data_IF_727915463195
#
_entry.id   IF_727915463195
#
_cell.length_a   1.000
_cell.length_b   1.000
_cell.length_c   1.000
_cell.angle_alpha   90.00
_cell.angle_beta   90.00
_cell.angle_gamma   90.00
#
_symmetry.space_group_name_H-M   'P 1'
#
loop_
_entity.id
_entity.type
_entity.pdbx_description
1 polymer ?
#
# COMPACT_ATOMS: atom_id res chain seq x y z
N UNK A 1 -12.78 0.20 -13.32
CA UNK A 1 -12.79 -0.13 -11.82
C UNK A 1 -12.85 1.09 -11.02
N UNK A 2 -13.62 0.65 -10.00
CA UNK A 2 -13.35 2.02 -8.58
C UNK A 2 -12.42 1.73 -7.80
N UNK A 3 -11.91 2.63 -7.26
CA UNK A 3 -10.98 2.53 -6.70
C UNK A 3 -11.10 2.10 -5.09
N UNK A 4 -12.25 2.46 -4.79
CA UNK A 4 -12.48 1.50 -3.58
C UNK A 4 -12.72 -0.08 -3.54
N UNK A 5 -13.07 -0.92 -5.14
CA UNK A 5 -13.09 -1.82 -4.95
C UNK A 5 -11.96 -2.91 -4.28
N UNK A 6 -12.21 -3.23 -3.39
CA UNK A 6 -10.98 -4.57 -2.85
C UNK A 6 -10.96 -5.99 -4.02
N UNK A 7 -11.84 -5.75 -4.83
CA UNK A 7 -12.19 -7.36 -5.37
C UNK A 7 -10.36 -7.69 -6.55
N UNK A 8 -10.02 -8.81 -6.81
CA UNK A 8 -9.29 -8.90 -7.64
C UNK A 8 -9.65 -9.21 -8.95
N UNK A 9 -9.16 -8.60 -10.24
CA UNK A 9 -9.92 -9.20 -11.28
C UNK A 9 -9.48 -10.10 -11.71
N UNK A 10 -10.11 -11.36 -12.09
CA UNK A 10 -9.41 -12.33 -12.53
C UNK A 10 -9.73 -12.35 -14.11
N UNK A 11 -8.53 -12.02 -15.14
CA UNK A 11 -8.60 -11.88 -16.23
C UNK A 11 -7.44 -12.53 -17.13
N UNK A 12 -7.18 -12.60 -18.47
CA UNK A 12 -6.60 -13.15 -18.96
C UNK A 12 -5.30 -11.89 -19.29
N UNK A 13 -5.80 -10.69 -19.49
CA UNK A 13 -5.04 -9.43 -19.43
C UNK A 13 -4.03 -9.36 -18.71
N UNK A 14 -3.02 -8.23 -19.25
CA UNK A 14 -1.78 -7.96 -18.49
C UNK A 14 -2.28 -6.91 -17.38
N UNK A 15 -2.62 -7.08 -15.90
CA UNK A 15 -2.91 -6.81 -15.12
C UNK A 15 -2.08 -4.99 -14.88
N UNK A 16 -2.88 -4.02 -14.95
CA UNK A 16 -2.77 -3.06 -14.74
C UNK A 16 -1.96 -2.45 -12.89
N UNK A 17 -1.58 -3.26 -11.86
CA UNK A 17 -1.46 -3.27 -10.46
C UNK A 17 -0.71 -4.48 -10.44
N UNK A 18 0.11 -4.68 -9.56
CA UNK A 18 0.78 -5.69 -9.05
C UNK A 18 0.24 -5.67 -7.62
N UNK A 19 -0.32 -7.40 -7.37
CA UNK A 19 -0.59 -7.62 -6.12
C UNK A 19 -0.02 -8.50 -5.25
N UNK A 20 0.51 -8.65 -3.97
CA UNK A 20 0.92 -9.33 -2.50
C UNK A 20 0.47 -9.36 -1.94
N UNK A 21 0.58 -10.67 -1.53
CA UNK A 21 -0.38 -11.20 -0.51
C UNK A 21 0.40 -11.92 0.53
N UNK A 22 0.05 -11.77 1.95
CA UNK A 22 1.25 -12.21 3.13
C UNK A 22 0.44 -13.94 3.49
N UNK A 23 1.34 -14.42 3.73
CA UNK A 23 0.55 -15.57 4.64
C UNK A 23 -0.76 -15.42 5.89
N UNK A 24 -1.37 -15.78 5.94
CA UNK A 24 -2.34 -15.82 7.61
C UNK A 24 -1.44 -15.26 8.76
N UNK A 25 -1.90 -14.19 9.48
CA UNK A 25 -0.85 -13.87 10.77
C UNK A 25 -1.24 -14.87 11.79
N UNK A 26 -0.23 -15.49 12.12
CA UNK A 26 0.13 -16.43 12.87
C UNK A 26 -0.32 -15.99 14.47
N UNK A 27 -0.19 -14.92 14.78
CA UNK A 27 -1.10 -14.34 16.33
C UNK A 27 -1.35 -13.00 15.55
N UNK A 28 -2.45 -12.23 17.25
CA UNK A 28 -2.95 -11.04 16.49
C UNK A 28 -1.97 -10.06 16.65
N UNK A 29 -1.93 -8.98 16.00
CA UNK A 29 -0.95 -8.02 15.39
C UNK A 29 -1.51 -6.64 16.06
N UNK A 30 -1.06 -5.83 16.96
CA UNK A 30 -1.29 -4.40 17.54
C UNK A 30 -0.37 -3.44 17.00
N UNK A 31 -1.03 -2.33 15.37
CA UNK A 31 -0.69 -1.62 14.82
C UNK A 31 -0.74 -0.47 15.57
N UNK A 32 0.11 0.26 15.86
CA UNK A 32 -0.01 1.54 16.22
C UNK A 32 1.53 2.84 15.65
N UNK A 33 1.37 3.76 15.58
CA UNK A 33 2.24 4.51 14.92
C UNK A 33 2.26 4.84 13.23
N UNK A 34 3.27 5.56 12.23
CA UNK A 34 3.41 5.51 11.09
C UNK A 34 3.75 4.44 10.33
N UNK A 35 3.05 4.20 9.32
CA UNK A 35 3.33 3.23 8.29
C UNK A 35 4.03 3.62 7.03
N UNK A 36 4.62 2.66 6.52
CA UNK A 36 5.57 3.39 5.30
C UNK A 36 5.84 1.90 4.08
N UNK A 37 5.46 1.68 2.95
CA UNK A 37 5.77 0.74 2.02
C UNK A 37 7.54 1.68 1.68
N UNK A 38 7.82 0.37 0.92
CA UNK A 38 9.70 1.13 0.36
C UNK A 38 8.98 -0.34 -0.93
N UNK A 39 9.36 0.29 -1.51
CA UNK A 39 9.55 -0.34 -3.22
C UNK A 39 10.50 0.17 -3.82
N UNK A 40 11.00 -1.07 -4.36
CA UNK A 40 11.92 -1.16 -5.69
C UNK A 40 11.46 -1.38 -6.92
N UNK A 41 11.57 -0.31 -7.95
CA UNK A 41 10.62 -0.27 -9.11
C UNK A 41 11.39 0.16 -10.32
N UNK A 42 10.60 0.00 -11.37
CA UNK A 42 11.08 1.00 -12.58
C UNK A 42 9.93 1.25 -13.37
N UNK A 43 9.85 2.51 -14.12
CA UNK A 43 8.98 2.84 -14.87
C UNK A 43 9.82 3.03 -16.42
N UNK A 44 9.52 2.67 -17.31
CA UNK A 44 10.04 2.89 -18.70
C UNK A 44 9.33 4.83 -19.48
N UNK A 45 8.99 5.45 -18.54
CA UNK A 45 8.67 7.17 -18.55
C UNK A 45 9.46 7.65 -17.65
N UNK A 46 9.64 9.25 -18.01
CA UNK A 46 10.42 10.12 -16.93
C UNK A 46 9.72 10.45 -15.49
N UNK A 47 8.25 10.10 -15.40
CA UNK A 47 7.89 10.34 -14.68
C UNK A 47 6.54 9.17 -13.97
N UNK A 48 6.41 8.63 -12.79
CA UNK A 48 4.79 7.80 -12.63
C UNK A 48 4.41 8.06 -11.08
N UNK A 49 3.36 7.51 -10.89
CA UNK A 49 2.83 7.43 -9.41
C UNK A 49 2.53 5.83 -9.32
N UNK A 50 2.72 5.62 -7.68
CA UNK A 50 3.23 4.63 -6.97
C UNK A 50 2.12 4.74 -5.90
N UNK A 51 0.85 4.40 -6.23
CA UNK A 51 0.18 4.12 -5.19
C UNK A 51 0.00 2.47 -4.88
N UNK A 52 0.24 2.61 -3.48
CA UNK A 52 -0.19 1.45 -2.92
C UNK A 52 -1.22 1.46 -1.46
N UNK A 53 -1.96 0.62 -1.65
CA UNK A 53 -3.73 -0.50 -0.67
C UNK A 53 -2.70 -0.94 -0.61
N UNK A 54 -3.15 -0.61 1.11
CA UNK A 54 -2.68 -1.68 2.03
C UNK A 54 -4.57 -2.52 2.54
N UNK A 55 -4.77 -3.61 2.20
CA UNK A 55 -6.25 -4.41 2.87
C UNK A 55 -5.89 -5.60 3.96
N UNK A 56 -6.61 -5.20 4.75
CA UNK A 56 -6.76 -6.49 6.00
C UNK A 56 -7.59 -7.70 5.47
N UNK A 57 -7.39 -8.52 4.82
CA UNK A 57 -8.44 -9.21 4.62
C UNK A 57 -8.89 -10.36 6.09
N UNK A 58 -9.70 -10.33 6.69
CA UNK A 58 -10.32 -11.20 7.79
C UNK A 58 -10.25 -12.84 7.67
N UNK A 59 -9.81 -13.26 8.41
CA UNK A 59 -10.30 -14.94 8.36
C UNK A 59 -11.54 -15.45 7.70
N UNK A 60 -12.56 -14.35 7.79
CA UNK A 60 -14.04 -14.86 6.94
C UNK A 60 -14.02 -14.48 5.61
N UNK A 61 -12.73 -13.91 5.02
CA UNK A 61 -12.91 -13.18 4.01
C UNK A 61 -12.85 -11.74 3.71
N UNK A 62 -13.17 -11.55 3.94
CA UNK A 62 -14.24 -9.66 4.47
C UNK A 62 -12.46 -9.18 4.10
N UNK A 63 -12.54 -8.34 3.43
CA UNK A 63 -11.54 -7.17 2.69
C UNK A 63 -11.97 -5.78 3.46
N UNK A 64 -11.07 -5.20 4.23
CA UNK A 64 -11.11 -4.25 5.08
C UNK A 64 -9.65 -2.78 4.69
N UNK A 65 -9.87 -1.76 4.13
CA UNK A 65 -9.29 -0.82 4.24
C UNK A 65 -8.44 -0.74 5.42
N UNK A 66 -6.93 -0.63 4.97
CA UNK A 66 -5.85 -0.54 6.19
C UNK A 66 -5.15 0.45 6.12
N UNK A 67 -4.60 0.69 4.70
CA UNK A 67 -3.76 1.88 4.81
C UNK A 67 -3.50 2.23 3.48
N UNK A 68 -3.43 3.43 3.21
CA UNK A 68 -3.15 4.03 1.47
C UNK A 68 -2.29 5.16 1.53
N UNK A 69 -1.20 4.88 0.45
CA UNK A 69 -0.48 5.98 0.39
C UNK A 69 -0.49 6.18 -1.41
N UNK A 70 0.52 6.97 -1.90
CA UNK A 70 0.28 7.92 -3.31
C UNK A 70 1.84 8.61 -3.24
N UNK A 71 2.69 8.18 -4.42
CA UNK A 71 3.63 9.23 -4.83
C UNK A 71 3.90 9.22 -5.75
N UNK A 72 4.45 10.17 -6.88
CA UNK A 72 4.58 10.54 -7.69
C UNK A 72 6.43 10.65 -7.70
N UNK A 73 6.88 10.13 -8.65
CA UNK A 73 8.24 9.89 -9.03
C UNK A 73 8.41 10.30 -10.11
N UNK A 74 9.87 11.59 -10.42
CA UNK A 74 10.12 11.51 -11.51
C UNK A 74 11.90 11.15 -11.53
N UNK A 75 12.61 10.30 -12.71
CA UNK A 75 13.59 10.44 -12.72
C UNK A 75 13.69 9.29 -14.17
N UNK A 76 15.34 9.35 -14.38
CA UNK A 76 15.61 8.36 -15.69
C UNK A 76 14.68 7.42 -16.19
N UNK A 77 13.65 7.30 -17.25
CA UNK A 77 13.29 6.16 -17.78
C UNK A 77 13.98 4.39 -17.88
N UNK A 78 13.47 3.66 -17.12
CA UNK A 78 14.17 2.24 -17.13
C UNK A 78 15.15 2.05 -16.38
N UNK A 79 15.32 3.46 -15.42
CA UNK A 79 16.38 3.04 -14.51
C UNK A 79 15.53 1.92 -13.01
N UNK A 80 15.88 1.28 -12.43
CA UNK A 80 15.45 0.78 -11.22
C UNK A 80 15.21 1.95 -9.60
N UNK A 81 14.56 2.27 -8.97
CA UNK A 81 14.59 2.90 -8.14
C UNK A 81 13.87 2.48 -6.62
N UNK A 82 14.71 3.44 -5.57
CA UNK A 82 13.91 2.61 -3.98
C UNK A 82 12.82 3.66 -3.57
N UNK A 83 11.31 3.57 -3.74
CA UNK A 83 10.74 4.76 -3.82
C UNK A 83 10.08 4.35 -2.11
N UNK A 84 10.16 5.49 -1.38
CA UNK A 84 9.21 5.30 -0.32
C UNK A 84 7.97 6.16 -0.51
N UNK A 85 6.64 5.27 -0.09
CA UNK A 85 5.58 5.60 -0.08
C UNK A 85 5.17 5.75 1.55
N UNK A 86 4.85 7.00 2.08
CA UNK A 86 4.02 6.66 3.10
C UNK A 86 2.57 6.93 3.42
N UNK A 87 2.28 5.72 4.23
CA UNK A 87 1.03 4.85 4.09
C UNK A 87 -0.34 5.72 5.20
N UNK A 88 0.35 6.71 6.28
CA UNK A 88 0.17 7.25 6.86
C UNK A 88 0.06 6.89 8.71
N UNK A 89 -0.46 6.89 9.08
CA UNK A 89 -0.49 6.55 10.83
C UNK A 89 -2.22 5.64 11.17
N UNK A 90 -1.38 4.18 11.25
CA UNK A 90 -1.88 3.09 11.89
C UNK A 90 -2.79 2.98 13.28
N UNK A 91 -3.30 2.95 13.96
CA UNK A 91 -4.29 2.47 15.57
C UNK A 91 -5.47 1.42 15.11
N UNK A 92 -4.96 -0.10 14.93
CA UNK A 92 -5.86 -1.09 14.63
C UNK A 92 -4.93 -2.17 14.93
N UNK A 93 -5.95 -3.35 15.65
CA UNK A 93 -5.26 -5.00 16.34
C UNK A 93 -6.06 -5.36 14.88
N UNK A 94 -5.23 -6.24 14.02
CA UNK A 94 -5.49 -7.34 13.12
C UNK A 94 -5.41 -8.81 13.74
N UNK A 95 -6.93 -9.59 13.96
CA UNK A 95 -7.18 -11.02 14.33
C UNK A 95 -5.70 -11.44 13.81
N UNK A 96 -5.72 -12.56 14.84
CA UNK A 96 -4.72 -13.70 13.59
C UNK A 96 -5.57 -14.73 12.82
N UNK A 97 -4.82 -15.00 12.00
CA UNK A 97 -5.42 -15.64 10.18
C UNK A 97 -5.75 -14.62 9.44
N UNK A 98 -5.78 -13.29 9.61
CA UNK A 98 -5.62 -11.98 8.96
C UNK A 98 -5.00 -12.21 7.82
N UNK A 99 -5.33 -11.69 6.62
CA UNK A 99 -4.24 -12.05 5.79
C UNK A 99 -3.69 -10.32 5.21
N UNK A 100 -2.56 -9.63 4.73
CA UNK A 100 -2.51 -8.31 4.91
C UNK A 100 -2.29 -8.49 2.69
N UNK A 101 -3.28 -8.29 2.24
CA UNK A 101 -2.78 -7.62 0.75
C UNK A 101 -2.02 -6.30 0.40
N UNK A 102 -1.16 -6.39 -0.18
CA UNK A 102 -0.59 -4.98 -1.16
C UNK A 102 -1.42 -5.05 -2.36
N UNK A 103 -1.62 -3.95 -2.88
CA UNK A 103 -2.19 -3.37 -4.40
C UNK A 103 -1.08 -2.54 -4.28
N UNK A 104 0.03 -2.83 -5.12
CA UNK A 104 0.63 -1.63 -6.34
C UNK A 104 0.46 -1.27 -7.22
N UNK A 105 -0.45 0.11 -7.77
CA UNK A 105 -0.76 0.81 -9.27
C UNK A 105 -0.39 1.85 -9.56
N UNK A 106 -0.70 2.64 -10.43
CA UNK A 106 -0.17 3.45 -10.97
C UNK A 106 -1.34 5.00 -10.93
N UNK A 107 -2.44 4.64 -10.32
CA UNK A 107 -3.50 5.51 -10.07
C UNK A 107 -4.14 5.85 -9.07
N UNK A 108 -4.80 6.84 -8.66
CA UNK A 108 -5.57 6.95 -7.49
C UNK A 108 -7.07 7.71 -8.82
N UNK A 109 -7.79 7.65 -9.58
CA UNK A 109 -8.61 8.06 -9.66
C UNK A 109 -10.01 8.03 -9.30
N UNK A 110 -10.63 8.84 -9.15
CA UNK A 110 -10.33 10.46 -9.26
C UNK A 110 -9.76 11.16 -8.28
N UNK A 111 -9.28 10.68 -6.92
CA UNK A 111 -8.95 10.91 -5.98
C UNK A 111 -7.57 12.09 -6.16
N UNK A 112 -7.24 11.32 -6.92
CA UNK A 112 -5.73 12.21 -7.50
C UNK A 112 -5.67 12.33 -9.47
N UNK A 113 -4.92 13.55 -9.48
CA UNK A 113 -4.91 14.02 -11.09
C UNK A 113 -4.03 12.59 -11.65
N UNK A 114 -4.30 12.35 -12.80
CA UNK A 114 -3.81 11.55 -13.59
C UNK A 114 -2.23 11.72 -13.95
N UNK A 115 -1.61 10.84 -13.67
CA UNK A 115 -0.01 11.50 -14.30
C UNK A 115 -0.10 11.13 -15.74
N UNK A 116 0.43 12.64 -16.14
CA UNK A 116 0.41 12.28 -17.71
C UNK A 116 2.12 11.29 -18.31
N UNK A 117 2.57 10.69 -17.13
CA UNK A 117 3.83 10.53 -17.66
C UNK A 117 4.68 10.87 -18.60
N UNK A 118 4.95 11.76 -19.28
CA UNK A 118 5.71 12.87 -19.46
C UNK A 118 6.69 13.60 -19.05
N UNK A 119 5.91 14.05 -18.07
CA UNK A 119 6.48 15.24 -16.89
C UNK A 119 6.32 16.24 -17.02
N UNK A 120 4.65 16.51 -17.79
CA UNK A 120 3.93 18.15 -17.67
C UNK A 120 3.02 18.24 -16.89
N UNK A 121 2.47 18.93 -15.96
CA UNK A 121 1.91 19.41 -15.48
C UNK A 121 0.60 18.57 -15.93
N UNK A 122 -0.15 17.56 -14.71
CA UNK A 122 -1.10 16.95 -15.33
C UNK A 122 -2.49 17.87 -14.50
N UNK A 123 -2.31 18.75 -14.59
CA UNK A 123 -3.71 19.70 -15.16
C UNK A 123 -4.05 20.34 -16.02
N UNK A 124 -2.63 20.72 -16.94
CA UNK A 124 -2.89 21.20 -18.15
C UNK A 124 -2.42 20.36 -19.31
N UNK A 125 -1.96 19.36 -18.92
CA UNK A 125 -1.10 18.22 -20.54
C UNK A 125 -2.34 18.23 -20.94
N UNK A 126 -2.31 17.89 -22.27
CA UNK A 126 -2.87 17.60 -23.32
C UNK A 126 -2.62 16.36 -23.96
N UNK A 127 -1.37 15.77 -23.65
CA UNK A 127 -0.23 14.41 -24.11
C UNK A 127 -0.26 13.58 -23.03
N UNK A 128 -0.60 12.28 -23.32
CA UNK A 128 -0.45 10.59 -22.08
C UNK A 128 0.45 10.45 -22.62
N UNK A 129 1.35 9.86 -22.23
CA UNK A 129 2.01 8.56 -22.57
C UNK A 129 1.76 7.31 -21.59
N UNK A 130 1.45 6.50 -22.33
CA UNK A 130 1.54 4.80 -21.30
C UNK A 130 3.22 4.75 -21.07
N UNK A 131 2.76 3.86 -19.51
CA UNK A 131 4.07 3.44 -18.90
C UNK A 131 3.63 2.05 -18.31
N UNK A 132 4.92 1.60 -18.80
CA UNK A 132 5.23 0.15 -18.26
C UNK A 132 5.76 -0.17 -17.27
N UNK A 133 5.34 -0.35 -15.80
CA UNK A 133 5.84 -0.37 -14.70
C UNK A 133 6.92 -2.11 -13.99
N UNK A 134 7.61 -1.63 -13.69
CA UNK A 134 7.69 -3.18 -12.73
C UNK A 134 8.48 -3.07 -11.60
N UNK A 135 7.54 -4.11 -10.17
CA UNK A 135 7.73 -4.08 -9.25
C UNK A 135 8.73 -4.73 -8.79
N UNK A 136 9.90 -4.86 -8.22
CA UNK A 136 10.64 -5.98 -7.35
C UNK A 136 10.31 -6.34 -6.25
N UNK A 137 9.68 -7.88 -6.39
CA UNK A 137 9.49 -7.97 -4.63
C UNK A 137 10.34 -8.37 -3.89
N UNK A 138 11.35 -8.82 -4.32
CA UNK A 138 12.50 -8.99 -2.90
C UNK A 138 13.24 -7.63 -2.58
N UNK A 139 13.20 -6.42 -3.23
CA UNK A 139 13.84 -5.46 -2.81
C UNK A 139 12.62 -4.67 -2.47
N UNK A 140 11.62 -4.88 -2.18
CA UNK A 140 10.20 -4.17 -1.74
C UNK A 140 9.79 -4.85 0.11
N UNK A 141 9.36 -4.12 0.49
CA UNK A 141 8.89 -4.28 1.75
C UNK A 141 8.16 -3.25 2.07
N UNK A 142 6.59 -3.96 3.16
CA UNK A 142 5.69 -2.98 3.81
C UNK A 142 6.31 -2.81 5.31
N UNK A 143 6.53 -1.91 6.10
CA UNK A 143 7.02 -1.66 6.87
C UNK A 143 5.50 -0.83 8.18
N UNK A 144 5.36 -1.88 9.32
CA UNK A 144 4.35 -1.75 9.41
C UNK A 144 4.59 -1.59 11.70
N UNK A 145 3.79 -0.77 11.78
CA UNK A 145 4.68 0.31 13.87
C UNK A 145 3.80 -1.37 14.68
N UNK A 146 4.36 -1.98 14.29
CA UNK A 146 3.80 -3.16 15.53
C UNK A 146 4.29 -2.86 17.01
N UNK A 147 3.26 -2.75 17.70
CA UNK A 147 3.48 -2.47 19.12
C UNK A 147 3.45 -4.10 20.11
N UNK A 148 4.48 -4.12 20.51
CA UNK A 148 4.63 -5.24 21.68
C UNK A 148 3.30 -5.24 22.83
N UNK A 149 2.69 -5.90 23.05
CA UNK A 149 2.23 -6.07 24.31
C UNK A 149 2.68 -6.38 25.36
N UNK A 150 2.83 -4.84 26.34
CA UNK A 150 3.07 -5.36 28.14
C UNK A 150 1.62 -6.13 27.98
N UNK A 151 1.77 -7.38 28.86
CA UNK A 151 0.62 -7.65 29.53
C UNK A 151 0.46 -6.36 30.97
N UNK A 152 -0.76 -6.56 30.12
CA UNK A 152 -2.14 -5.82 31.53
C UNK A 152 -2.35 -6.13 32.48
N UNK A 153 -1.22 -5.99 33.84
CA UNK A 153 -1.02 -6.66 34.89
C UNK A 153 -2.33 -5.73 35.49
N UNK A 154 -3.44 -6.22 35.81
CA UNK A 154 -4.28 -5.20 36.87
C UNK A 154 -3.99 -4.39 37.80
N UNK A 155 -4.55 -3.26 37.84
CA UNK A 155 -3.64 -2.64 38.94
C UNK A 155 -4.16 -2.92 40.01
N UNK A 156 -3.52 -3.58 41.44
CA UNK A 156 -4.18 -3.51 42.40
C UNK A 156 -5.46 -2.77 42.84
N UNK A 157 -6.36 -3.01 43.57
CA UNK A 157 -7.85 -2.35 44.06
C UNK A 157 -7.37 -1.42 45.06
N UNK A 158 -6.31 -0.39 45.08
CA UNK A 158 -6.38 0.32 46.27
C UNK A 158 -7.61 0.66 46.11
N UNK A 159 -8.82 0.33 47.00
CA UNK A 159 -9.55 0.71 48.00
C UNK A 159 -9.04 1.39 48.97
N UNK A 160 -9.14 2.77 49.39
CA UNK A 160 -8.74 3.47 50.21
C UNK A 160 -9.99 2.74 51.16
N UNK A 161 -9.85 2.19 52.19
CA UNK A 161 -10.95 2.13 53.25
C UNK A 161 -11.14 3.33 54.23
#
# INVERSE_FOLDING_TARGET
MRSDDLAVPVGDGRADRCLLLSPPLPRPLDLAGAAVARINATADTPSADWAVRVTALDPSGRADPLAFGIVRRTGPPGEAADITVPLGTLGRRLPAGTRLRAEIAGHHFPAHARNPHTGDDPVTATRLAPSRRTVNPRGSALHLPVVARRRYVEPVPEICR
#
